data_IF_372755610041
#
_entry.id   IF_372755610041
#
_cell.length_a   1.000
_cell.length_b   1.000
_cell.length_c   1.000
_cell.angle_alpha   90.00
_cell.angle_beta   90.00
_cell.angle_gamma   90.00
#
_symmetry.space_group_name_H-M   'P 1'
#
loop_
_entity.id
_entity.type
_entity.pdbx_description
1 polymer ?
#
# COMPACT_ATOMS: atom_id res chain seq x y z
N UNK A 1 49.27 -19.64 -27.66
CA UNK A 1 48.00 -19.85 -27.14
C UNK A 1 47.52 -18.40 -26.68
N UNK A 2 46.97 -17.77 -27.34
CA UNK A 2 46.08 -16.90 -26.48
C UNK A 2 45.16 -16.67 -26.24
N UNK A 3 45.39 -16.19 -24.60
CA UNK A 3 44.36 -15.96 -23.31
C UNK A 3 43.35 -14.87 -23.20
N UNK A 4 42.50 -15.41 -23.93
CA UNK A 4 41.35 -14.01 -23.90
C UNK A 4 40.94 -13.81 -22.46
N UNK A 5 41.17 -12.55 -22.07
CA UNK A 5 41.03 -12.25 -20.69
C UNK A 5 39.14 -11.59 -21.26
N UNK A 6 37.97 -12.16 -20.10
CA UNK A 6 37.01 -11.89 -20.44
C UNK A 6 36.72 -10.47 -19.33
N UNK A 7 36.45 -9.49 -20.02
CA UNK A 7 36.01 -8.26 -18.91
C UNK A 7 34.91 -8.39 -18.58
N UNK A 8 34.63 -8.88 -17.08
CA UNK A 8 33.17 -8.79 -17.08
C UNK A 8 32.94 -7.05 -16.63
N UNK A 9 31.96 -6.75 -17.19
CA UNK A 9 31.28 -5.65 -16.96
C UNK A 9 30.43 -5.87 -15.63
N UNK A 10 30.69 -4.61 -14.70
CA UNK A 10 29.85 -4.69 -13.48
C UNK A 10 29.09 -3.55 -14.32
N UNK A 11 27.85 -4.42 -13.97
CA UNK A 11 26.20 -3.27 -14.19
C UNK A 11 26.15 -3.53 -12.53
N UNK A 12 26.62 -1.76 -12.06
CA UNK A 12 26.38 -1.29 -11.48
C UNK A 12 24.88 -1.05 -11.42
N UNK A 13 23.74 -1.93 -10.78
CA UNK A 13 22.23 -1.48 -10.67
C UNK A 13 22.19 -0.08 -9.76
N UNK A 14 21.61 1.10 -10.22
CA UNK A 14 21.46 2.01 -9.40
C UNK A 14 20.40 1.69 -8.57
N UNK A 15 20.18 2.27 -7.56
CA UNK A 15 19.04 2.08 -6.54
C UNK A 15 17.87 2.20 -6.84
N UNK A 16 16.92 1.40 -7.48
CA UNK A 16 15.83 1.98 -8.11
C UNK A 16 14.90 2.80 -6.83
N UNK A 17 14.68 3.80 -6.68
CA UNK A 17 13.84 4.65 -6.56
C UNK A 17 12.32 4.22 -5.81
N UNK A 18 12.13 3.46 -4.91
CA UNK A 18 10.75 3.25 -4.92
C UNK A 18 9.72 4.09 -4.69
N UNK A 19 8.66 4.72 -6.06
CA UNK A 19 7.86 5.58 -6.03
C UNK A 19 6.71 4.99 -5.14
N UNK A 20 5.79 5.72 -4.53
CA UNK A 20 4.76 5.87 -3.57
C UNK A 20 4.20 6.52 -3.19
N UNK A 21 2.76 5.97 -2.24
CA UNK A 21 2.21 7.20 -1.29
C UNK A 21 2.55 6.96 0.22
N UNK A 22 2.24 8.04 0.33
CA UNK A 22 2.10 8.49 2.04
C UNK A 22 1.13 9.19 2.43
N UNK A 23 0.46 7.96 3.57
CA UNK A 23 -0.87 8.28 3.90
C UNK A 23 -1.33 8.64 5.13
N UNK A 24 -2.23 9.85 5.40
CA UNK A 24 -2.46 9.65 6.89
C UNK A 24 -4.06 9.60 6.51
N UNK A 25 -4.59 8.60 7.29
CA UNK A 25 -5.93 8.32 7.63
C UNK A 25 -7.01 8.71 8.53
N UNK A 26 -7.76 8.77 8.80
CA UNK A 26 -8.92 8.51 10.01
C UNK A 26 -9.94 7.66 10.20
N UNK A 27 -9.40 6.79 11.44
CA UNK A 27 -10.36 5.73 11.46
C UNK A 27 -12.51 6.45 11.56
N UNK A 28 -12.47 6.06 10.77
CA UNK A 28 -13.95 6.01 10.48
C UNK A 28 -14.98 5.70 11.92
N UNK A 29 -15.77 6.11 13.04
CA UNK A 29 -16.73 5.61 14.10
C UNK A 29 -18.10 6.05 13.53
N UNK A 30 -18.71 5.21 13.25
CA UNK A 30 -20.20 5.08 13.13
C UNK A 30 -20.79 5.65 14.70
N UNK A 31 -22.07 6.84 14.21
CA UNK A 31 -22.46 7.45 15.55
C UNK A 31 -23.28 6.44 16.64
N UNK A 32 -23.29 5.74 16.27
CA UNK A 32 -24.00 4.11 16.84
C UNK A 32 -23.52 3.37 17.53
N UNK A 33 -22.13 3.50 17.43
CA UNK A 33 -21.21 2.55 17.58
C UNK A 33 -19.87 3.39 18.64
N UNK A 34 -19.50 2.39 19.82
CA UNK A 34 -18.52 3.01 20.86
C UNK A 34 -16.87 2.20 19.97
N UNK A 35 -17.19 3.35 19.06
CA UNK A 35 -15.17 3.85 18.25
C UNK A 35 -14.44 4.92 18.45
N UNK A 36 -13.29 4.59 18.48
CA UNK A 36 -12.11 5.89 19.22
C UNK A 36 -11.56 6.24 17.83
N UNK A 37 -12.00 7.25 17.03
CA UNK A 37 -10.97 8.00 16.38
C UNK A 37 -10.04 7.92 16.18
N UNK A 38 -8.79 7.29 15.30
CA UNK A 38 -7.47 7.07 15.75
C UNK A 38 -6.96 7.49 14.32
N UNK A 39 -5.75 7.87 14.11
CA UNK A 39 -5.01 8.01 13.31
C UNK A 39 -3.73 7.01 12.50
N UNK A 40 -4.49 6.64 11.14
CA UNK A 40 -3.11 5.74 11.10
C UNK A 40 -2.52 6.01 9.60
N UNK A 41 -1.21 6.20 9.85
CA UNK A 41 -0.46 6.38 9.11
C UNK A 41 0.16 5.06 8.22
N UNK A 42 0.14 5.53 7.03
CA UNK A 42 0.25 4.18 6.10
C UNK A 42 1.31 4.60 4.77
N UNK A 43 1.99 3.75 4.58
CA UNK A 43 2.81 3.63 3.03
C UNK A 43 3.10 3.07 2.22
N UNK A 44 2.29 3.21 1.00
CA UNK A 44 2.30 2.18 -0.15
C UNK A 44 3.45 2.27 -0.79
N UNK A 45 4.05 1.46 -1.19
CA UNK A 45 5.76 1.38 -1.77
C UNK A 45 5.25 0.10 -2.93
N UNK A 46 5.95 0.44 -4.70
CA UNK A 46 5.78 0.10 -5.37
C UNK A 46 7.66 -0.25 -5.15
N UNK A 47 7.99 -1.85 -5.07
CA UNK A 47 9.18 -2.42 -5.55
C UNK A 47 9.38 -3.56 -6.09
N UNK A 48 10.29 -3.95 -6.63
CA UNK A 48 10.29 -5.23 -7.33
C UNK A 48 9.22 -5.68 -7.78
N UNK A 49 8.44 -5.56 -8.71
CA UNK A 49 7.35 -5.54 -9.43
C UNK A 49 6.05 -5.96 -8.44
N UNK A 50 5.99 -5.38 -7.30
CA UNK A 50 5.05 -5.18 -6.22
C UNK A 50 4.50 -4.42 -4.84
N UNK A 51 3.11 -4.24 -5.03
CA UNK A 51 2.87 -2.86 -4.13
C UNK A 51 2.65 -3.45 -2.73
N UNK A 52 2.82 -2.65 -2.18
CA UNK A 52 3.09 -2.85 -0.38
C UNK A 52 2.83 -1.83 0.59
N UNK A 53 1.54 -2.12 1.32
CA UNK A 53 0.93 -0.98 2.34
C UNK A 53 1.86 -1.75 3.92
N UNK A 54 2.48 -0.66 4.05
CA UNK A 54 3.02 -0.67 5.50
C UNK A 54 1.97 0.12 6.20
N UNK A 55 1.84 -0.52 7.65
CA UNK A 55 1.65 0.60 8.04
C UNK A 55 2.12 0.34 9.88
N UNK A 56 2.06 1.23 10.87
CA UNK A 56 2.54 0.70 12.28
C UNK A 56 2.96 -0.56 12.68
N UNK A 57 1.80 -1.88 12.31
CA UNK A 57 1.24 -2.83 12.92
C UNK A 57 1.90 -4.01 11.73
N UNK A 58 1.68 -3.75 10.74
CA UNK A 58 1.37 -4.85 9.44
C UNK A 58 2.25 -4.30 8.22
N UNK A 59 3.03 -5.04 7.50
CA UNK A 59 3.32 -5.45 6.21
C UNK A 59 2.51 -6.62 5.57
N UNK A 60 1.25 -5.36 4.44
CA UNK A 60 0.86 -6.01 3.81
C UNK A 60 0.90 -6.21 2.13
N UNK A 61 1.34 -7.38 1.78
CA UNK A 61 0.95 -7.41 0.12
C UNK A 61 0.25 -6.65 -0.65
N UNK A 62 -0.04 -6.10 -1.87
CA UNK A 62 -1.38 -5.05 -2.20
C UNK A 62 -1.38 -6.06 -3.69
N UNK A 63 -2.34 -6.20 -4.16
CA UNK A 63 -2.53 -6.93 -5.76
C UNK A 63 -3.10 -5.40 -6.65
N UNK A 64 -2.86 -5.20 -7.08
CA UNK A 64 -3.70 -4.28 -8.28
C UNK A 64 -4.91 -4.86 -8.75
N UNK A 65 -6.17 -4.06 -8.12
CA UNK A 65 -7.65 -4.52 -9.17
C UNK A 65 -7.58 -4.13 -9.98
N UNK A 66 -7.72 -2.84 -10.59
CA UNK A 66 -7.78 -1.84 -11.49
C UNK A 66 -6.11 -1.30 -11.69
N UNK A 67 -5.95 -0.91 -13.10
CA UNK A 67 -5.09 0.30 -13.02
C UNK A 67 -5.77 1.04 -14.18
N UNK A 68 -6.59 2.52 -13.27
CA UNK A 68 -7.39 3.17 -14.06
C UNK A 68 -6.29 4.83 -13.98
N UNK A 69 -5.21 4.73 -14.98
CA UNK A 69 -4.40 5.92 -14.85
C UNK A 69 -3.79 6.73 -14.14
N UNK A 70 -2.84 7.54 -14.19
CA UNK A 70 -2.04 8.57 -13.43
C UNK A 70 -3.08 9.10 -12.28
N UNK A 71 -2.64 8.52 -11.08
CA UNK A 71 -3.74 8.58 -10.12
C UNK A 71 -4.55 7.83 -8.86
N UNK A 72 -5.38 7.61 -10.23
CA UNK A 72 -6.31 6.45 -9.24
C UNK A 72 -5.67 4.75 -9.49
N UNK A 73 -5.71 4.70 -8.36
CA UNK A 73 -5.33 3.12 -7.62
C UNK A 73 -6.96 2.15 -6.93
N UNK A 74 -6.70 1.19 -7.15
CA UNK A 74 -7.64 -0.33 -6.61
C UNK A 74 -7.06 -1.16 -6.41
N UNK A 75 -6.72 -1.43 -5.21
CA UNK A 75 -5.33 -2.50 -4.76
C UNK A 75 -6.24 -3.56 -3.40
N UNK A 76 -6.30 -4.49 -3.52
CA UNK A 76 -6.69 -5.67 -2.16
C UNK A 76 -5.60 -6.29 -1.81
N UNK A 77 -5.58 -6.71 -0.60
CA UNK A 77 -4.33 -7.86 -0.06
C UNK A 77 -5.14 -9.35 -0.25
N UNK A 78 -4.47 -10.12 -0.53
CA UNK A 78 -4.63 -11.49 0.26
C UNK A 78 -5.35 -11.70 1.52
N UNK A 79 -5.96 -12.32 1.80
CA UNK A 79 -6.26 -13.13 3.35
C UNK A 79 -4.81 -12.77 4.43
N UNK A 80 -5.03 -11.53 4.96
CA UNK A 80 -3.68 -11.59 6.30
C UNK A 80 -4.27 -11.64 7.66
N UNK A 81 -3.78 -12.31 8.21
CA UNK A 81 -4.73 -12.89 9.95
C UNK A 81 -6.42 -12.81 9.59
N UNK A 82 -7.03 -13.66 8.81
CA UNK A 82 -8.35 -13.91 9.25
C UNK A 82 -9.30 -12.25 8.32
N UNK A 83 -8.09 -11.55 7.90
CA UNK A 83 -8.90 -10.47 7.38
C UNK A 83 -8.02 -10.16 5.91
N UNK A 84 -8.96 -8.60 5.09
CA UNK A 84 -8.70 -8.55 3.75
C UNK A 84 -8.45 -6.97 3.42
N UNK A 85 -7.84 -6.64 3.29
CA UNK A 85 -7.26 -4.69 3.25
C UNK A 85 -8.27 -4.39 1.41
N UNK A 86 -8.31 -3.41 1.72
CA UNK A 86 -9.21 -2.71 -0.07
C UNK A 86 -8.82 -1.49 0.57
N UNK A 87 -7.63 -0.82 -0.96
CA UNK A 87 -7.51 0.34 -0.99
C UNK A 87 -7.45 1.21 -1.79
N UNK A 88 -7.80 2.24 -1.54
CA UNK A 88 -8.52 3.05 -2.98
C UNK A 88 -7.87 4.23 -3.21
N UNK A 89 -7.04 4.96 -3.61
CA UNK A 89 -6.75 6.13 -3.90
C UNK A 89 -6.89 6.82 -5.22
N UNK A 90 -7.39 7.88 -5.12
CA UNK A 90 -7.73 9.22 -6.54
C UNK A 90 -7.14 10.19 -6.67
N UNK A 91 -7.54 10.39 -8.02
CA UNK A 91 -6.74 11.61 -8.43
C UNK A 91 -5.91 12.77 -7.66
N UNK A 92 -6.99 13.10 -7.02
CA UNK A 92 -6.83 14.12 -5.82
C UNK A 92 -6.05 14.17 -4.68
N UNK A 93 -5.61 13.01 -4.44
CA UNK A 93 -4.95 12.38 -3.18
C UNK A 93 -5.79 11.71 -2.11
N UNK A 94 -6.96 11.64 -2.29
CA UNK A 94 -7.73 11.16 -1.36
C UNK A 94 -7.80 9.88 -1.30
N UNK A 95 -7.74 9.56 -0.17
CA UNK A 95 -7.92 7.77 -0.23
C UNK A 95 -8.59 7.04 0.67
N UNK A 96 -9.33 6.21 0.95
CA UNK A 96 -10.02 5.11 1.43
C UNK A 96 -9.70 3.62 1.75
N UNK A 97 -8.94 3.70 2.89
CA UNK A 97 -8.91 1.87 3.22
C UNK A 97 -9.83 1.31 4.18
N UNK A 98 -10.18 0.25 3.93
CA UNK A 98 -11.35 -0.65 4.29
C UNK A 98 -10.58 -2.16 4.55
N UNK A 99 -11.10 -2.23 6.06
CA UNK A 99 -10.67 -3.34 6.35
C UNK A 99 -11.43 -4.48 6.74
N UNK A 100 -11.61 -5.89 6.11
CA UNK A 100 -12.81 -6.22 6.63
C UNK A 100 -12.05 -7.69 7.23
N UNK A 101 -13.01 -8.57 7.96
CA UNK A 101 -12.14 -9.59 9.01
C UNK A 101 -13.46 -10.33 9.64
N UNK A 102 -13.07 -11.91 10.00
CA UNK A 102 -13.64 -12.68 10.92
C UNK A 102 -12.75 -12.96 12.25
N UNK A 103 -12.82 -11.73 13.32
CA UNK A 103 -12.74 -12.63 14.75
C UNK A 103 -13.37 -13.36 15.16
N UNK A 104 -13.73 -12.11 16.32
CA UNK A 104 -14.81 -12.60 17.39
C UNK A 104 -16.50 -12.27 16.57
N UNK A 105 -16.35 -12.28 15.41
CA UNK A 105 -17.62 -12.25 14.36
C UNK A 105 -16.73 -11.27 13.29
N UNK A 106 -17.89 -10.99 12.62
CA UNK A 106 -17.92 -10.39 10.82
C UNK A 106 -17.55 -8.77 11.46
N UNK A 107 -16.53 -7.99 10.99
CA UNK A 107 -16.19 -7.05 11.45
C UNK A 107 -15.85 -5.84 9.89
N UNK A 108 -15.85 -4.38 10.14
CA UNK A 108 -15.08 -3.82 9.38
C UNK A 108 -14.92 -2.37 9.72
N UNK A 109 -14.04 -1.66 8.74
CA UNK A 109 -13.09 -0.90 9.32
C UNK A 109 -12.79 0.09 8.24
N UNK A 110 -13.23 0.78 8.24
CA UNK A 110 -12.78 2.00 6.96
C UNK A 110 -12.05 3.18 7.89
N UNK A 111 -10.74 3.53 7.05
CA UNK A 111 -10.33 4.76 6.59
C UNK A 111 -10.21 5.49 5.75
N UNK A 112 -10.50 6.97 6.12
CA UNK A 112 -10.47 7.70 4.89
C UNK A 112 -9.26 9.15 5.40
N UNK A 113 -9.09 9.59 4.17
CA UNK A 113 -7.86 10.62 4.29
C UNK A 113 -7.37 11.14 3.03
N UNK A 114 -5.96 11.66 3.13
CA UNK A 114 -5.05 11.57 1.87
C UNK A 114 -3.52 10.73 2.04
N UNK A 115 -3.65 10.69 0.64
CA UNK A 115 -1.98 10.41 0.01
C UNK A 115 -1.26 11.57 -0.19
N UNK A 116 0.09 11.42 -0.21
CA UNK A 116 0.89 12.09 -0.99
C UNK A 116 1.83 11.68 -1.76
N UNK A 117 1.86 11.28 -3.06
CA UNK A 117 2.82 11.05 -3.65
C UNK A 117 4.38 11.19 -3.79
N UNK A 118 5.76 10.51 -3.59
CA UNK A 118 7.03 10.70 -3.66
C UNK A 118 7.27 9.37 -4.25
N UNK A 119 8.85 9.90 -4.71
CA UNK A 119 9.91 8.71 -5.67
C UNK A 119 9.68 9.23 -6.85
N UNK A 120 9.12 10.26 -7.80
CA UNK A 120 9.17 11.05 -9.05
C UNK A 120 10.15 11.65 -9.47
#
# INVERSE_FOLDING_TARGET
MKTMLTAACITLASPAFSAGYECEMIRQCPADMACIASILEANLIYDADQWTLFTSVEEIPMIPLFEDGPGQFALSSDLVADSAYFLSIFENGQAILTLHGWGDGAFSVVHEGDCKEFGV
#
